data_IF_762080789008
#
_entry.id   IF_762080789008
#
_cell.length_a   1.000
_cell.length_b   1.000
_cell.length_c   1.000
_cell.angle_alpha   90.00
_cell.angle_beta   90.00
_cell.angle_gamma   90.00
#
_symmetry.space_group_name_H-M   'P 1'
#
loop_
_entity.id
_entity.type
_entity.pdbx_description
1 polymer ?
#
# COMPACT_ATOMS: atom_id res chain seq x y z
N UNK A 1 -2.05 27.65 41.22
CA UNK A 1 -2.81 27.07 40.80
C UNK A 1 -2.65 27.45 39.02
N UNK A 2 -2.27 26.70 38.64
CA UNK A 2 -2.08 26.90 36.66
C UNK A 2 -3.01 25.61 36.34
N UNK A 3 -4.12 26.16 35.86
CA UNK A 3 -4.94 25.78 35.15
C UNK A 3 -4.95 24.92 33.89
N UNK A 4 -3.93 24.27 33.57
CA UNK A 4 -3.76 23.84 32.11
C UNK A 4 -5.06 23.64 31.42
N UNK A 5 -5.07 24.37 31.12
CA UNK A 5 -6.12 24.06 29.72
C UNK A 5 -5.56 22.83 28.60
N UNK A 6 -6.32 22.02 28.78
CA UNK A 6 -6.09 21.15 27.52
C UNK A 6 -7.09 21.64 26.67
N UNK A 7 -6.76 22.49 25.69
CA UNK A 7 -7.76 22.61 24.36
C UNK A 7 -7.67 21.23 23.98
N UNK A 8 -8.47 20.70 23.80
CA UNK A 8 -9.22 19.53 22.92
C UNK A 8 -9.34 20.42 21.84
N UNK A 9 -8.30 20.07 20.59
CA UNK A 9 -8.28 20.72 19.65
C UNK A 9 -9.51 19.51 18.57
N UNK A 10 -10.65 20.02 18.42
CA UNK A 10 -11.53 19.22 17.93
C UNK A 10 -10.68 18.49 16.38
N UNK A 11 -11.06 17.33 16.09
CA UNK A 11 -10.86 16.69 14.64
C UNK A 11 -11.22 17.50 13.68
N UNK A 12 -10.38 17.41 12.67
CA UNK A 12 -10.80 18.88 11.46
C UNK A 12 -12.29 17.30 10.67
N UNK A 13 -12.57 18.12 9.65
CA UNK A 13 -12.93 17.23 8.75
C UNK A 13 -12.90 16.59 8.17
N UNK A 14 -11.47 16.79 7.36
CA UNK A 14 -10.95 15.94 6.74
C UNK A 14 -10.44 14.46 7.70
N UNK A 15 -10.27 14.35 8.53
CA UNK A 15 -10.02 13.21 10.26
C UNK A 15 -11.49 12.98 9.99
N UNK A 16 -12.74 13.78 10.30
CA UNK A 16 -13.65 13.03 10.36
C UNK A 16 -13.95 12.48 9.35
N UNK A 17 -13.78 12.64 7.78
CA UNK A 17 -14.23 12.04 6.75
C UNK A 17 -13.89 11.02 6.21
N UNK A 18 -12.21 11.09 6.95
CA UNK A 18 -11.73 9.73 6.78
C UNK A 18 -11.96 8.29 7.78
N UNK A 19 -12.38 9.08 9.00
CA UNK A 19 -12.83 7.98 9.76
C UNK A 19 -13.91 7.25 9.61
N UNK A 20 -14.96 8.34 8.42
CA UNK A 20 -16.45 7.60 8.16
C UNK A 20 -16.28 6.72 6.91
N UNK A 21 -15.45 7.31 6.14
CA UNK A 21 -15.01 6.49 4.83
C UNK A 21 -14.23 4.72 5.19
N UNK A 22 -13.22 5.27 6.63
CA UNK A 22 -12.86 3.88 6.42
C UNK A 22 -14.17 2.64 6.88
N UNK A 23 -14.89 3.47 7.70
CA UNK A 23 -16.03 2.53 8.90
C UNK A 23 -16.68 1.91 7.40
N UNK A 24 -17.19 2.66 6.37
CA UNK A 24 -18.36 2.38 5.75
C UNK A 24 -17.62 1.26 4.73
N UNK A 25 -16.48 1.52 4.14
CA UNK A 25 -15.19 0.50 3.74
C UNK A 25 -15.31 -0.89 4.51
N UNK A 26 -15.29 -0.93 5.89
CA UNK A 26 -15.06 -1.59 6.29
C UNK A 26 -16.31 -2.64 6.44
N UNK A 27 -17.28 -1.85 6.69
CA UNK A 27 -18.67 -2.72 7.11
C UNK A 27 -19.13 -3.46 5.72
N UNK A 28 -18.77 -2.59 4.26
CA UNK A 28 -19.26 -3.35 3.22
C UNK A 28 -18.30 -4.34 2.58
N UNK A 29 -16.83 -4.43 3.07
CA UNK A 29 -16.01 -5.61 2.94
C UNK A 29 -16.56 -6.62 3.97
N UNK A 30 -16.56 -6.30 5.26
CA UNK A 30 -17.38 -7.14 6.15
C UNK A 30 -18.49 -7.91 6.07
N UNK A 31 -19.56 -7.35 5.32
CA UNK A 31 -20.90 -7.61 4.25
C UNK A 31 -20.61 -8.61 3.31
N UNK A 32 -19.45 -8.41 2.41
CA UNK A 32 -19.03 -8.78 1.17
C UNK A 32 -18.40 -10.69 2.07
N UNK A 33 -17.48 -10.24 2.83
CA UNK A 33 -17.30 -11.35 3.21
C UNK A 33 -17.65 -12.41 3.84
N UNK A 34 -18.43 -11.89 4.64
CA UNK A 34 -19.07 -13.00 5.69
C UNK A 34 -20.14 -14.08 4.87
N UNK A 35 -21.16 -13.64 4.09
CA UNK A 35 -21.98 -14.42 3.53
C UNK A 35 -21.54 -15.19 2.11
N UNK A 36 -20.60 -15.15 1.96
CA UNK A 36 -19.42 -15.78 0.28
C UNK A 36 -17.98 -16.38 0.81
N UNK A 37 -18.28 -18.02 1.03
CA UNK A 37 -17.14 -18.99 1.20
C UNK A 37 -15.91 -18.83 0.19
N UNK A 38 -15.18 -17.24 0.46
CA UNK A 38 -14.18 -17.00 -1.62
C UNK A 38 -13.07 -17.81 -0.89
N UNK A 39 -12.25 -17.97 -1.87
CA UNK A 39 -10.70 -18.33 -2.15
C UNK A 39 -10.04 -17.41 -1.87
N UNK A 40 -9.05 -17.56 -1.43
CA UNK A 40 -8.21 -17.10 -0.48
C UNK A 40 -8.20 -15.39 -1.81
N UNK A 41 -7.55 -16.10 -2.54
CA UNK A 41 -7.14 -14.97 -3.56
C UNK A 41 -8.45 -14.10 -3.92
N UNK A 42 -9.72 -14.54 -4.31
CA UNK A 42 -10.68 -13.46 -4.20
C UNK A 42 -11.08 -12.75 -2.81
N UNK A 43 -10.49 -13.42 -1.54
CA UNK A 43 -11.01 -12.51 -0.76
C UNK A 43 -9.18 -11.04 -0.64
N UNK A 44 -8.61 -11.45 -1.01
CA UNK A 44 -7.37 -10.51 -1.05
C UNK A 44 -7.91 -9.61 -2.52
N UNK A 45 -8.08 -9.69 -3.47
CA UNK A 45 -8.71 -8.99 -4.46
C UNK A 45 -9.86 -7.86 -3.81
N UNK A 46 -10.92 -8.24 -3.42
CA UNK A 46 -11.73 -7.71 -2.85
C UNK A 46 -11.35 -6.42 -2.00
N UNK A 47 -10.13 -6.80 -1.34
CA UNK A 47 -9.77 -6.10 -0.04
C UNK A 47 -8.61 -4.99 -0.89
N UNK A 48 -7.73 -5.39 -2.02
CA UNK A 48 -7.20 -4.30 -2.65
C UNK A 48 -8.08 -3.67 -3.59
N UNK A 49 -9.43 -4.16 -4.25
CA UNK A 49 -9.81 -3.12 -4.84
C UNK A 49 -10.96 -2.13 -3.92
N UNK A 50 -11.17 -2.69 -2.55
CA UNK A 50 -11.66 -1.25 -1.44
C UNK A 50 -10.49 -0.58 -1.47
N UNK A 51 -9.44 -1.10 -0.84
CA UNK A 51 -8.29 0.01 -0.97
C UNK A 51 -8.27 0.87 -1.54
N UNK A 52 -8.24 0.57 -2.89
CA UNK A 52 -7.59 1.05 -4.83
C UNK A 52 -9.11 2.62 -4.19
N UNK A 53 -10.29 2.16 -3.98
CA UNK A 53 -11.01 2.75 -3.60
C UNK A 53 -11.29 3.98 -2.30
N UNK A 54 -10.78 3.28 -1.47
CA UNK A 54 -10.44 3.96 -0.19
C UNK A 54 -9.51 5.32 -0.65
N UNK A 55 -8.64 4.91 -1.00
CA UNK A 55 -7.33 6.03 -1.30
C UNK A 55 -7.50 6.58 -2.24
N UNK A 56 -8.65 6.35 -3.43
CA UNK A 56 -8.72 6.97 -4.83
C UNK A 56 -7.24 6.40 -5.62
N UNK A 57 -6.76 5.00 -5.16
CA UNK A 57 -5.29 4.97 -5.78
C UNK A 57 -5.30 4.15 -7.23
N UNK A 58 -4.49 4.19 -7.90
CA UNK A 58 -3.88 3.42 -9.20
C UNK A 58 -3.95 2.01 -9.16
N UNK A 59 -3.58 1.29 -7.88
CA UNK A 59 -3.07 0.09 -7.91
C UNK A 59 -3.12 -0.24 -6.40
N UNK A 60 -3.36 -1.33 -5.96
CA UNK A 60 -3.30 -2.10 -5.13
C UNK A 60 -2.35 -3.60 -5.13
N UNK A 61 -1.70 -3.46 -4.17
CA UNK A 61 -1.37 -5.19 -4.48
C UNK A 61 -0.65 -6.03 -3.85
N UNK A 62 -0.82 -7.28 -3.42
CA UNK A 62 -0.17 -7.74 -2.70
C UNK A 62 1.25 -8.15 -3.02
N UNK A 63 2.62 -7.96 -2.29
CA UNK A 63 3.66 -8.21 -2.85
C UNK A 63 4.27 -9.03 -1.98
N UNK A 64 4.98 -10.70 -2.62
CA UNK A 64 6.01 -11.27 -2.22
C UNK A 64 7.10 -10.69 -1.87
N UNK A 65 7.56 -11.71 -0.71
CA UNK A 65 9.28 -11.13 -0.36
C UNK A 65 9.92 -12.27 -0.13
N UNK A 66 11.09 -12.46 -0.69
CA UNK A 66 12.03 -13.55 -0.05
C UNK A 66 12.85 -12.62 0.21
N UNK A 67 13.13 -12.55 1.88
CA UNK A 67 14.83 -12.04 2.15
C UNK A 67 15.61 -12.46 2.16
N UNK A 68 15.59 -13.92 1.88
CA UNK A 68 17.27 -14.66 1.90
C UNK A 68 17.78 -14.68 0.80
N UNK A 69 16.59 -14.86 -0.37
CA UNK A 69 16.65 -14.61 -1.66
C UNK A 69 17.46 -13.41 -2.58
N UNK A 70 17.08 -12.05 -1.57
CA UNK A 70 16.95 -10.66 -2.09
C UNK A 70 15.93 -11.10 -3.38
N UNK A 71 14.60 -11.02 -3.28
CA UNK A 71 13.83 -11.37 -4.66
C UNK A 71 12.07 -10.80 -3.87
N UNK A 72 11.87 -10.34 -4.93
CA UNK A 72 10.22 -9.74 -5.06
C UNK A 72 9.72 -9.77 -5.83
N UNK A 73 7.64 -10.40 -5.90
CA UNK A 73 7.28 -10.33 -6.75
C UNK A 73 5.69 -9.91 -6.45
N UNK A 74 5.12 -9.35 -7.89
CA UNK A 74 4.05 -8.82 -7.19
C UNK A 74 3.24 -10.58 -7.17
N UNK A 75 2.17 -10.99 -6.27
CA UNK A 75 1.41 -12.08 -6.24
C UNK A 75 -0.10 -11.93 -6.71
N UNK A 76 -0.72 -11.05 -6.16
CA UNK A 76 -2.03 -10.82 -6.94
C UNK A 76 -2.55 -8.94 -6.55
N UNK A 77 -2.70 -8.41 -7.49
CA UNK A 77 -3.20 -6.91 -7.34
C UNK A 77 -4.37 -6.98 -8.07
N UNK A 78 -5.06 -5.13 -7.91
CA UNK A 78 -6.45 -4.78 -8.29
C UNK A 78 -5.34 -3.55 -9.12
N UNK A 79 -5.94 -3.12 -10.70
CA UNK A 79 -5.76 -2.48 -11.17
C UNK A 79 -6.78 -1.46 -11.64
N UNK A 80 -6.69 0.19 -11.25
CA UNK A 80 -8.08 0.89 -11.15
C UNK A 80 -8.33 1.15 -12.40
N UNK A 81 -7.49 1.14 -13.47
CA UNK A 81 -7.21 0.82 -15.19
C UNK A 81 -6.68 -0.03 -15.50
N UNK A 82 -7.88 -1.48 -15.65
CA UNK A 82 -7.86 -2.68 -16.83
C UNK A 82 -6.81 -2.35 -18.17
N UNK A 83 -7.11 -1.27 -18.40
CA UNK A 83 -6.20 -1.05 -19.84
C UNK A 83 -4.75 -0.46 -19.99
N UNK A 84 -4.19 -0.26 -18.81
CA UNK A 84 -3.30 0.06 -18.87
C UNK A 84 -1.81 -0.49 -18.91
N UNK A 85 -1.74 -0.66 -20.19
CA UNK A 85 -0.91 -1.87 -20.44
C UNK A 85 0.41 -1.49 -20.08
N UNK A 86 0.91 -0.24 -19.47
CA UNK A 86 2.19 -0.01 -19.22
C UNK A 86 2.78 -0.35 -17.98
N UNK A 87 1.69 -0.95 -17.37
CA UNK A 87 2.21 -1.83 -15.67
C UNK A 87 2.43 -3.47 -16.59
N UNK A 88 3.33 -3.62 -17.03
CA UNK A 88 3.52 -5.17 -17.79
C UNK A 88 4.17 -5.40 -15.75
N UNK A 89 3.57 -6.45 -14.86
CA UNK A 89 3.88 -6.72 -13.80
C UNK A 89 4.17 -8.28 -14.45
N UNK A 90 5.02 -8.68 -14.75
CA UNK A 90 5.54 -9.90 -14.97
C UNK A 90 4.90 -10.64 -13.47
N UNK A 91 5.17 -11.81 -13.14
CA UNK A 91 4.96 -12.87 -12.81
C UNK A 91 6.15 -13.36 -11.94
N UNK A 92 6.97 -12.76 -12.32
CA UNK A 92 8.45 -13.63 -12.66
C UNK A 92 9.39 -12.24 -11.08
N UNK A 93 10.30 -13.31 -10.35
CA UNK A 93 10.88 -12.42 -9.18
C UNK A 93 11.91 -11.21 -9.84
N UNK A 94 11.74 -10.53 -9.26
CA UNK A 94 12.78 -9.40 -9.32
C UNK A 94 13.63 -9.39 -8.16
N UNK A 95 15.09 -8.67 -8.46
CA UNK A 95 15.87 -8.71 -7.34
C UNK A 95 15.54 -7.34 -6.59
N UNK A 96 15.95 -7.47 -5.39
CA UNK A 96 15.76 -6.15 -4.30
C UNK A 96 17.09 -5.79 -4.20
N UNK A 97 18.03 -5.97 -4.49
CA UNK A 97 19.43 -5.73 -4.19
C UNK A 97 19.50 -4.14 -4.27
N UNK A 98 18.70 -3.28 -4.55
CA UNK A 98 18.92 -1.73 -4.57
C UNK A 98 17.84 -1.27 -4.08
N UNK A 99 17.31 -2.01 -2.74
CA UNK A 99 15.93 -1.67 -2.44
C UNK A 99 16.26 -1.72 -1.18
N UNK A 100 17.36 -1.12 -0.39
CA UNK A 100 17.35 -1.69 0.97
C UNK A 100 16.78 -0.65 2.23
N UNK A 101 16.12 0.38 1.65
CA UNK A 101 14.80 0.81 2.75
C UNK A 101 13.69 -0.24 2.40
N UNK A 102 13.20 -0.52 1.62
CA UNK A 102 12.17 -1.53 1.54
C UNK A 102 12.48 -2.61 2.11
N UNK A 103 13.45 -3.05 1.92
CA UNK A 103 14.26 -4.35 2.75
C UNK A 103 14.17 -4.31 4.08
N UNK A 104 14.49 -3.22 4.72
CA UNK A 104 14.85 -2.38 6.33
C UNK A 104 13.37 -2.83 6.17
N UNK A 105 12.63 -2.06 6.03
CA UNK A 105 10.94 -1.68 6.48
C UNK A 105 10.47 -3.26 6.85
N UNK A 106 10.49 -4.07 5.47
CA UNK A 106 9.67 -5.74 5.65
C UNK A 106 10.53 -6.30 6.72
N UNK A 107 11.86 -6.19 7.32
CA UNK A 107 12.40 -6.70 8.27
C UNK A 107 12.09 -6.20 9.90
N UNK A 108 11.89 -5.05 9.77
CA UNK A 108 11.05 -4.32 10.78
C UNK A 108 10.09 -4.44 10.88
N UNK A 109 9.18 -4.76 9.78
CA UNK A 109 7.35 -5.14 10.07
C UNK A 109 7.04 -3.69 10.09
N UNK A 110 7.57 -2.43 9.55
CA UNK A 110 7.61 -0.65 9.49
C UNK A 110 6.65 -0.51 8.33
N UNK A 111 5.79 0.19 8.06
CA UNK A 111 5.28 0.66 7.01
C UNK A 111 6.15 1.66 6.15
N UNK A 112 5.92 1.75 4.84
CA UNK A 112 7.06 2.42 4.01
C UNK A 112 6.11 3.63 3.23
N UNK A 113 6.13 5.07 3.18
CA UNK A 113 5.61 5.99 2.86
C UNK A 113 6.46 7.12 2.10
N UNK A 114 6.49 6.87 0.77
CA UNK A 114 6.91 7.50 -0.37
C UNK A 114 5.78 8.82 -0.59
N UNK A 115 5.80 9.79 -0.18
CA UNK A 115 4.85 10.86 -0.68
C UNK A 115 4.82 11.19 -2.03
N UNK A 116 6.70 11.70 -2.52
CA UNK A 116 6.77 12.29 -4.18
C UNK A 116 8.01 11.27 -4.26
N UNK A 117 7.88 10.38 -5.09
CA UNK A 117 8.61 10.25 -5.69
C UNK A 117 10.18 11.22 -6.25
N UNK A 118 9.98 12.15 -6.76
CA UNK A 118 11.32 12.59 -7.06
C UNK A 118 11.56 13.38 -6.13
N UNK A 119 11.50 13.44 -4.77
CA UNK A 119 11.99 13.69 -3.76
C UNK A 119 13.06 12.33 -3.08
N UNK A 120 12.91 11.23 -3.86
CA UNK A 120 13.82 10.36 -3.75
C UNK A 120 15.31 10.10 -4.83
N UNK A 121 14.68 10.72 -5.85
CA UNK A 121 15.66 10.37 -7.11
C UNK A 121 16.66 10.63 -6.31
N UNK A 122 17.71 11.89 -5.69
CA UNK A 122 19.19 12.31 -5.46
C UNK A 122 19.92 11.36 -4.18
N UNK A 123 18.60 10.88 -2.93
CA UNK A 123 19.01 10.03 -2.16
C UNK A 123 19.17 8.40 -2.56
N UNK A 124 18.61 7.93 -3.81
CA UNK A 124 18.14 6.63 -3.71
C UNK A 124 17.66 6.74 -5.37
N UNK A 125 18.71 6.70 -6.13
CA UNK A 125 18.25 7.04 -7.84
C UNK A 125 18.25 5.44 -7.83
N UNK A 126 18.50 4.66 -7.96
CA UNK A 126 17.90 2.88 -7.91
C UNK A 126 16.49 2.35 -7.55
N UNK A 127 15.81 2.89 -6.44
CA UNK A 127 14.79 3.19 -5.98
C UNK A 127 14.20 3.73 -6.82
N UNK A 128 14.63 4.95 -7.20
CA UNK A 128 13.80 6.03 -8.09
C UNK A 128 13.33 5.61 -9.16
N UNK A 129 14.66 4.61 -10.02
CA UNK A 129 14.48 3.77 -11.09
C UNK A 129 13.18 3.63 -11.85
N UNK A 130 12.76 2.48 -10.02
CA UNK A 130 11.95 1.06 -10.54
C UNK A 130 10.35 2.29 -10.23
N UNK A 131 10.18 3.37 -9.54
CA UNK A 131 8.88 4.18 -9.53
C UNK A 131 8.95 4.40 -10.18
N UNK A 132 9.81 5.01 -11.36
CA UNK A 132 9.45 5.95 -13.14
C UNK A 132 9.37 4.22 -13.82
N UNK A 133 10.20 3.51 -13.71
CA UNK A 133 9.45 1.84 -14.64
C UNK A 133 7.77 1.97 -14.60
N UNK A 134 7.71 1.49 -13.31
CA UNK A 134 6.17 1.12 -12.78
C UNK A 134 5.03 2.41 -12.65
N UNK A 135 5.73 3.73 -13.30
CA UNK A 135 5.14 5.13 -12.92
C UNK A 135 4.31 5.20 -11.42
N UNK A 136 5.06 4.98 -10.49
CA UNK A 136 4.64 4.89 -9.41
C UNK A 136 5.06 6.64 -9.13
N UNK A 137 4.39 7.91 -8.85
CA UNK A 137 4.64 9.03 -7.86
C UNK A 137 4.40 9.26 -6.67
N UNK A 138 3.85 8.39 -5.78
CA UNK A 138 3.57 8.09 -4.99
C UNK A 138 3.07 6.57 -4.39
N UNK A 139 3.44 6.16 -3.26
CA UNK A 139 3.42 4.56 -2.46
C UNK A 139 3.22 4.75 -1.35
N UNK A 140 2.33 3.81 -0.12
CA UNK A 140 1.96 3.61 0.96
C UNK A 140 2.04 1.95 0.52
N UNK A 141 3.10 1.51 1.66
CA UNK A 141 3.06 -0.04 1.58
C UNK A 141 3.11 -0.64 3.44
N UNK A 142 2.55 -1.67 3.58
CA UNK A 142 2.75 -1.74 5.08
C UNK A 142 3.32 -3.75 4.93
N UNK A 143 4.37 -3.94 5.60
CA UNK A 143 4.70 -5.40 5.87
C UNK A 143 3.43 -5.92 6.71
N UNK A 144 3.18 -7.58 6.00
CA UNK A 144 2.19 -8.27 7.15
C UNK A 144 3.23 -9.28 7.75
N UNK A 145 2.34 -9.61 9.07
CA UNK A 145 2.77 -10.28 9.95
C UNK A 145 2.03 -11.65 9.52
N UNK A 146 3.13 -12.71 9.77
CA UNK A 146 3.60 -13.13 11.43
C UNK A 146 5.53 -12.84 10.89
N UNK A 147 5.97 -13.35 9.47
CA UNK A 147 7.41 -13.60 9.51
C UNK A 147 7.50 -12.92 8.23
N UNK A 148 6.98 -11.22 7.45
CA UNK A 148 7.54 -10.64 7.27
C UNK A 148 7.62 -11.00 5.45
N UNK A 149 7.11 -11.84 4.97
CA UNK A 149 7.44 -12.89 3.79
C UNK A 149 6.53 -12.00 2.51
N UNK A 150 5.81 -10.99 2.86
CA UNK A 150 4.37 -10.38 1.82
C UNK A 150 4.21 -8.35 2.79
N UNK A 151 4.38 -7.78 1.36
CA UNK A 151 3.77 -6.32 1.96
C UNK A 151 2.49 -6.60 1.01
N UNK A 152 1.09 -4.81 1.60
CA UNK A 152 0.61 -4.67 0.63
C UNK A 152 1.48 -3.27 -0.06
N UNK A 153 0.85 -2.66 -0.76
CA UNK A 153 1.18 -1.55 -1.15
C UNK A 153 0.10 -1.08 -1.97
N UNK A 154 -0.02 0.06 -1.95
CA UNK A 154 -0.98 1.09 -2.66
C UNK A 154 -0.45 2.36 -3.78
N UNK A 155 -0.66 2.55 -4.67
CA UNK A 155 0.36 3.05 -5.59
C UNK A 155 -0.48 3.71 -5.86
N UNK A 156 -0.16 5.72 -6.15
CA UNK A 156 -0.49 6.98 -6.54
C UNK A 156 -2.01 7.19 -5.72
N UNK A 157 -2.05 6.55 -4.62
CA UNK A 157 -2.98 7.23 -3.61
C UNK A 157 -3.38 8.79 -3.68
N UNK A 158 -4.74 9.02 -3.70
CA UNK A 158 -4.93 10.63 -4.26
C UNK A 158 -5.22 11.07 -2.60
N UNK A 159 -5.96 10.29 -2.07
CA UNK A 159 -6.56 10.65 -0.66
C UNK A 159 -5.94 10.13 0.79
N UNK A 160 -6.08 10.90 1.75
CA UNK A 160 -5.74 10.35 2.93
C UNK A 160 -4.21 10.08 3.43
N UNK A 161 -3.23 10.28 2.17
CA UNK A 161 -1.79 10.37 2.40
C UNK A 161 -1.40 11.11 3.51
#
# INVERSE_FOLDING_TARGET
MRQLDQVCESPDSESIQCALDFENTMNNLETQLYYRHLPPKEVALRVMEAACKFYDADWCGLIQVDLDLGLWKPLWWHNKCQEDKNTILTNEFESSEFLDRWVKAVRRGTPMVVSDAEEVKDLYPDEYQLYERLGIKSVLAIPLEPRQIALIAVRNPQRYI
#
